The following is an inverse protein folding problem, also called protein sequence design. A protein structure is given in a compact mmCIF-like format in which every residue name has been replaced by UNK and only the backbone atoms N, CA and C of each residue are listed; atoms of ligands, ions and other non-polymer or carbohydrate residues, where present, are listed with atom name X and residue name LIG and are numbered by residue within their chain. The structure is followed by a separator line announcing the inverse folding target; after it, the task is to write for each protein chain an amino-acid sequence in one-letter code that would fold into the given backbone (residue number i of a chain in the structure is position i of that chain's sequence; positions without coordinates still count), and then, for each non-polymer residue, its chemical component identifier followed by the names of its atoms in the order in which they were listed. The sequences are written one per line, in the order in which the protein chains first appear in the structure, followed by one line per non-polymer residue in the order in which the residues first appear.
data_IF_852872809366
#
_entry.id   IF_852872809366
#
_cell.length_a   1.000
_cell.length_b   1.000
_cell.length_c   1.000
_cell.angle_alpha   90.00
_cell.angle_beta   90.00
_cell.angle_gamma   90.00
#
_symmetry.space_group_name_H-M   'P 1'
#
loop_
_entity.id
_entity.type
_entity.pdbx_description
1 polymer ?
#
# COMPACT_ATOMS: atom_id res chain seq x y z
N UNK A 1 2.27 -31.03 16.58
CA UNK A 1 1.65 -30.34 16.28
C UNK A 1 2.04 -29.02 16.00
N UNK A 2 2.17 -28.34 14.60
CA UNK A 2 2.32 -26.53 14.39
C UNK A 2 1.41 -25.98 15.23
N UNK A 3 2.13 -25.88 16.48
CA UNK A 3 1.13 -24.67 17.20
C UNK A 3 0.88 -22.90 16.25
N UNK A 4 0.50 -22.88 15.32
CA UNK A 4 0.32 -21.44 14.28
C UNK A 4 -0.13 -20.14 15.17
N UNK A 5 1.14 -19.60 15.70
CA UNK A 5 1.01 -18.96 16.41
C UNK A 5 0.17 -17.62 15.68
N UNK A 6 -1.27 -17.16 16.28
CA UNK A 6 -2.59 -16.67 15.34
C UNK A 6 -1.50 -14.65 14.78
N UNK A 7 -1.47 -14.75 13.76
CA UNK A 7 -1.33 -13.21 13.50
C UNK A 7 -1.79 -12.64 14.02
N UNK A 8 -1.42 -11.38 14.76
CA UNK A 8 -1.70 -10.77 16.18
C UNK A 8 -2.81 -9.49 14.75
N UNK A 9 -3.69 -8.80 15.52
CA UNK A 9 -5.06 -8.36 14.74
C UNK A 9 -4.41 -6.86 13.47
N UNK A 10 -3.27 -6.41 14.04
CA UNK A 10 -2.55 -5.69 13.53
C UNK A 10 -1.21 -6.30 12.42
N UNK A 11 -1.19 -7.20 12.29
CA UNK A 11 -0.11 -7.91 11.42
C UNK A 11 -0.83 -8.20 10.03
N UNK A 12 -2.69 -8.94 10.28
CA UNK A 12 -3.82 -9.20 9.70
C UNK A 12 -4.19 -7.61 8.76
N UNK A 13 -4.13 -7.18 9.36
CA UNK A 13 -4.37 -5.48 8.77
C UNK A 13 -3.78 -5.11 8.12
N UNK A 14 -2.40 -5.03 8.33
CA UNK A 14 -1.20 -4.84 7.18
C UNK A 14 -1.42 -5.47 5.79
N UNK A 15 -1.35 -6.70 6.45
CA UNK A 15 -1.78 -7.96 5.02
C UNK A 15 -2.42 -7.65 4.18
N UNK A 16 -3.71 -7.50 4.41
CA UNK A 16 -4.82 -7.00 3.78
C UNK A 16 -5.13 -5.76 2.92
N UNK A 17 -4.47 -5.00 4.11
CA UNK A 17 -3.79 -3.46 3.08
C UNK A 17 -2.85 -3.38 2.36
N UNK A 18 -1.56 -4.11 2.08
CA UNK A 18 -1.15 -4.50 1.42
C UNK A 18 -1.38 -5.11 0.18
N UNK A 19 -2.03 -6.53 0.32
CA UNK A 19 -2.92 -6.91 -1.01
C UNK A 19 -3.53 -6.11 -1.16
N UNK A 20 -4.92 -4.72 -1.10
CA UNK A 20 -5.53 -4.07 -1.42
C UNK A 20 -4.38 -3.00 -2.72
N UNK A 21 -3.66 -2.57 -1.70
CA UNK A 21 -2.41 -1.66 -2.40
C UNK A 21 -1.88 -2.37 -3.77
N UNK A 22 -1.43 -3.58 -3.45
CA UNK A 22 -1.02 -4.21 -5.16
C UNK A 22 -2.45 -4.31 -5.56
N UNK A 23 -3.43 -4.68 -5.54
CA UNK A 23 -4.26 -4.62 -6.79
C UNK A 23 -4.73 -3.55 -7.11
N UNK A 24 -4.83 -1.95 -6.28
CA UNK A 24 -4.68 -0.69 -6.58
C UNK A 24 -3.89 -0.64 -7.65
N UNK A 25 -2.65 -0.93 -7.56
CA UNK A 25 -1.54 -0.37 -8.30
C UNK A 25 -1.87 -1.31 -9.76
N UNK A 26 -2.18 -2.07 -9.98
CA UNK A 26 -2.83 -2.46 -11.08
C UNK A 26 -3.41 -2.25 -11.83
N UNK A 27 -4.64 -1.68 -11.30
CA UNK A 27 -5.73 -0.62 -12.07
C UNK A 27 -5.34 0.68 -12.26
N UNK A 28 -5.99 1.49 -13.28
CA UNK A 28 -5.83 2.46 -13.63
C UNK A 28 -5.70 3.63 -12.49
N UNK A 29 -4.70 4.60 -12.67
CA UNK A 29 -4.66 5.22 -11.20
C UNK A 29 -5.41 6.83 -12.06
N UNK A 30 -5.07 6.70 -13.55
CA UNK A 30 -5.90 7.92 -14.44
C UNK A 30 -6.79 7.33 -15.47
N UNK A 31 -7.76 8.08 -15.96
CA UNK A 31 -8.34 7.54 -17.00
C UNK A 31 -8.92 8.85 -17.79
N UNK A 32 -8.71 9.43 -18.95
CA UNK A 32 -9.25 10.65 -19.43
C UNK A 32 -9.13 10.70 -20.47
N UNK A 33 -10.32 10.74 -21.58
CA UNK A 33 -10.58 11.12 -23.02
C UNK A 33 -11.68 10.01 -23.41
N UNK A 34 -12.08 9.50 -24.48
CA UNK A 34 -12.62 8.85 -25.08
C UNK A 34 -14.30 9.17 -25.25
N UNK A 35 -14.87 10.73 -24.60
CA UNK A 35 -16.01 11.29 -25.01
C UNK A 35 -15.48 12.27 -26.65
N UNK A 36 -16.29 12.40 -27.56
CA UNK A 36 -16.17 13.19 -28.71
C UNK A 36 -15.05 12.59 -30.16
N UNK A 37 -15.02 10.99 -29.42
CA UNK A 37 -14.04 10.65 -30.84
C UNK A 37 -12.25 11.08 -30.08
N UNK A 38 -11.84 11.93 -29.25
CA UNK A 38 -10.55 11.61 -28.40
C UNK A 38 -9.85 9.91 -28.17
N UNK A 39 -9.21 9.86 -28.25
CA UNK A 39 -8.24 8.45 -27.74
C UNK A 39 -8.59 8.45 -26.19
N UNK A 40 -8.78 7.48 -25.76
CA UNK A 40 -8.23 7.23 -24.41
C UNK A 40 -7.41 6.91 -23.80
N UNK A 41 -7.11 7.95 -22.97
CA UNK A 41 -5.50 7.86 -22.30
C UNK A 41 -5.71 7.18 -20.89
N UNK A 42 -4.79 6.15 -20.91
CA UNK A 42 -4.69 5.50 -19.14
C UNK A 42 -3.42 5.40 -18.31
N UNK A 43 -3.37 5.53 -17.92
CA UNK A 43 -2.39 6.23 -16.58
C UNK A 43 -2.65 4.72 -15.30
N UNK A 44 -1.58 4.02 -15.25
CA UNK A 44 -1.51 3.40 -13.74
C UNK A 44 -0.30 3.84 -13.30
N UNK A 45 -0.18 3.38 -11.54
CA UNK A 45 0.72 3.13 -10.73
C UNK A 45 1.79 3.31 -11.13
N UNK A 46 3.06 2.58 -12.46
CA UNK A 46 3.86 2.49 -12.89
C UNK A 46 4.17 3.59 -13.79
N UNK A 47 3.20 4.43 -14.13
CA UNK A 47 3.75 5.67 -14.95
C UNK A 47 4.43 6.73 -14.26
N UNK A 48 4.87 6.29 -13.13
CA UNK A 48 5.37 7.95 -12.57
C UNK A 48 5.64 7.30 -10.99
N UNK A 49 5.84 7.51 -9.85
CA UNK A 49 6.38 7.94 -8.62
C UNK A 49 5.58 6.66 -7.77
N UNK A 50 4.37 5.73 -8.51
CA UNK A 50 3.65 5.51 -8.17
C UNK A 50 4.17 3.69 -7.88
N UNK A 51 5.28 3.57 -8.24
CA UNK A 51 6.31 2.32 -8.12
C UNK A 51 6.70 2.21 -6.86
N UNK A 52 6.84 3.54 -5.71
CA UNK A 52 7.07 3.77 -5.12
C UNK A 52 6.30 3.26 -3.28
N UNK A 53 4.72 2.86 -3.82
CA UNK A 53 3.60 2.71 -3.74
C UNK A 53 3.60 0.60 -3.84
N UNK A 54 3.75 0.62 -5.04
CA UNK A 54 3.91 -0.95 -4.86
C UNK A 54 5.32 -1.54 -4.27
N UNK A 55 6.52 -0.88 -4.41
CA UNK A 55 7.56 -1.38 -3.27
C UNK A 55 6.98 -1.48 -2.06
N UNK A 56 6.36 -0.34 -1.47
CA UNK A 56 6.19 -0.36 0.20
C UNK A 56 5.02 -1.54 0.24
N UNK A 57 3.94 -2.17 -0.79
CA UNK A 57 3.52 -2.60 -0.62
C UNK A 57 3.92 -3.97 -0.60
N UNK A 58 5.19 -4.43 -1.20
CA UNK A 58 5.58 -6.17 -1.13
C UNK A 58 6.32 -5.34 0.30
N UNK A 59 7.57 -4.75 0.41
CA UNK A 59 7.63 -4.70 1.53
C UNK A 59 7.33 -5.19 2.74
N UNK A 60 6.12 -4.38 2.88
CA UNK A 60 5.27 -4.96 3.96
C UNK A 60 4.48 -6.39 3.67
N UNK A 61 4.64 -6.79 3.01
CA UNK A 61 4.45 -8.85 3.01
C UNK A 61 5.49 -8.91 2.96
N UNK A 62 6.40 -8.93 2.54
CA UNK A 62 8.14 -9.23 3.04
C UNK A 62 8.29 -9.21 4.56
N UNK A 63 8.09 -8.02 5.13
CA UNK A 63 7.55 -8.13 6.53
C UNK A 63 6.56 -8.66 7.09
N UNK A 64 5.69 -9.10 6.79
CA UNK A 64 4.17 -9.82 7.38
C UNK A 64 4.79 -11.74 7.75
N UNK A 65 5.45 -11.97 6.09
CA UNK A 65 5.91 -13.61 5.74
C UNK A 65 7.12 -13.63 6.32
N UNK A 66 8.33 -12.63 6.67
CA UNK A 66 9.73 -12.78 7.14
C UNK A 66 9.63 -13.74 8.24
N UNK A 67 8.84 -13.53 9.60
CA UNK A 67 8.64 -14.65 10.76
C UNK A 67 8.30 -15.82 10.25
N UNK A 68 7.26 -16.27 9.39
CA UNK A 68 6.86 -17.06 8.74
C UNK A 68 8.12 -18.34 8.16
N UNK A 69 9.04 -17.48 7.05
CA UNK A 69 10.23 -18.34 6.45
C UNK A 69 11.15 -18.17 7.11
N UNK A 70 12.20 -17.52 8.38
CA UNK A 70 13.10 -17.31 9.28
C UNK A 70 12.77 -18.48 9.98
N UNK A 71 11.71 -19.32 10.78
CA UNK A 71 12.06 -19.95 11.59
C UNK A 71 12.08 -19.35 12.87
N UNK A 72 12.68 -19.96 13.76
CA UNK A 72 13.07 -19.45 15.46
C UNK A 72 13.82 -18.44 15.24
N UNK A 73 14.57 -17.87 14.53
CA UNK A 73 15.19 -16.65 14.27
C UNK A 73 14.31 -15.49 14.80
N UNK A 74 14.65 -15.01 15.87
CA UNK A 74 14.12 -13.59 16.19
C UNK A 74 14.65 -12.02 15.26
N UNK A 75 13.80 -12.26 14.10
CA UNK A 75 13.75 -10.89 13.48
C UNK A 75 13.30 -9.60 14.31
N UNK A 76 14.20 -8.72 14.89
CA UNK A 76 13.91 -8.01 16.11
C UNK A 76 13.74 -6.89 15.15
N UNK A 77 13.89 -6.68 13.30
CA UNK A 77 12.96 -5.61 12.64
C UNK A 77 11.80 -6.10 12.07
N UNK A 78 11.21 -7.17 12.04
CA UNK A 78 10.00 -7.21 11.88
C UNK A 78 8.87 -7.33 12.64
N UNK A 79 9.42 -7.81 14.39
CA UNK A 79 8.46 -6.90 15.55
C UNK A 79 8.11 -5.63 15.77
N UNK A 80 9.05 -4.48 14.67
CA UNK A 80 9.06 -3.28 15.28
C UNK A 80 7.94 -2.57 14.12
N UNK A 81 7.22 -1.38 15.42
CA UNK A 81 6.17 -0.98 14.20
C UNK A 81 6.57 0.31 13.48
N UNK A 82 8.19 0.42 13.65
CA UNK A 82 8.68 1.68 13.03
C UNK A 82 9.15 1.08 11.46
N UNK A 83 9.30 -0.23 11.17
CA UNK A 83 9.60 -0.95 9.70
C UNK A 83 8.05 -0.85 8.99
N UNK A 84 7.17 -0.79 9.46
CA UNK A 84 5.50 -0.80 8.89
C UNK A 84 5.32 0.96 9.00
N UNK A 85 5.82 1.89 10.17
CA UNK A 85 5.76 3.51 9.46
C UNK A 85 6.69 3.68 8.15
N UNK A 86 7.53 3.17 8.76
CA UNK A 86 8.37 3.89 7.03
C UNK A 86 7.92 3.03 5.80
N UNK A 87 7.52 2.04 5.68
CA UNK A 87 6.30 1.32 4.76
C UNK A 87 5.49 2.48 4.27
N UNK A 88 4.55 2.40 5.22
CA UNK A 88 3.35 3.86 5.14
C UNK A 88 3.70 5.32 4.72
N UNK A 89 4.84 5.60 5.20
CA UNK A 89 4.93 6.82 5.09
C UNK A 89 5.80 6.71 3.46
N UNK A 90 6.08 5.42 2.88
CA UNK A 90 6.97 5.49 1.38
C UNK A 90 6.09 5.48 0.73
N UNK A 91 4.69 4.68 0.76
CA UNK A 91 3.41 4.49 0.11
C UNK A 91 2.84 5.54 0.13
N UNK A 92 2.79 6.30 1.15
CA UNK A 92 1.87 8.00 1.40
C UNK A 92 2.72 9.23 0.37
N UNK A 93 4.02 9.31 0.75
CA UNK A 93 5.32 9.95 -0.58
C UNK A 93 4.82 9.26 -1.78
N UNK A 94 4.79 8.30 -2.27
CA UNK A 94 4.51 7.47 -3.17
C UNK A 94 3.38 8.03 -4.08
N UNK A 95 2.11 8.03 -3.29
CA UNK A 95 1.11 9.08 -3.78
C UNK A 95 0.93 9.83 -4.26
N UNK A 96 1.55 10.94 -3.06
CA UNK A 96 1.59 12.14 -3.31
C UNK A 96 2.65 12.82 -4.79
N UNK A 97 3.71 12.61 -4.73
CA UNK A 97 5.00 12.51 -5.57
C UNK A 97 4.03 11.90 -6.87
N UNK A 98 2.77 11.03 -7.18
CA UNK A 98 2.37 10.67 -8.33
C UNK A 98 1.43 11.73 -8.67
N UNK A 99 0.98 12.26 -7.33
CA UNK A 99 -0.01 13.58 -7.78
C UNK A 99 0.22 15.18 -8.06
N UNK A 100 1.43 15.17 -7.66
CA UNK A 100 2.21 16.16 -8.05
C UNK A 100 2.48 16.47 -9.15
N UNK A 101 3.02 14.95 -10.07
CA UNK A 101 3.43 14.48 -11.53
C UNK A 101 2.27 15.05 -12.60
N UNK A 102 1.43 14.72 -11.94
CA UNK A 102 -0.35 14.78 -12.57
C UNK A 102 -1.28 16.24 -12.34
N UNK A 103 -0.86 16.93 -11.12
CA UNK A 103 -1.19 18.08 -10.84
C UNK A 103 -1.69 19.18 -12.28
N UNK A 104 -1.05 18.76 -13.39
CA UNK A 104 -1.37 19.48 -14.39
C UNK A 104 -2.15 18.98 -15.46
N UNK A 105 -3.12 17.79 -15.09
CA UNK A 105 -3.70 17.39 -15.94
C UNK A 105 -5.16 17.41 -15.41
N UNK A 106 -6.43 17.64 -16.34
CA UNK A 106 -7.60 16.99 -15.97
C UNK A 106 -8.07 16.79 -15.30
N UNK A 107 -8.93 17.00 -14.20
CA UNK A 107 -9.09 16.53 -12.99
C UNK A 107 -9.89 15.90 -12.86
N UNK A 108 -10.88 15.32 -14.23
CA UNK A 108 -11.81 14.86 -14.52
C UNK A 108 -11.41 13.32 -14.08
N UNK A 109 -10.24 12.89 -14.97
CA UNK A 109 -9.51 11.80 -14.93
C UNK A 109 -8.93 10.82 -13.84
N UNK A 110 -9.28 11.59 -12.45
CA UNK A 110 -9.01 11.31 -11.25
C UNK A 110 -9.67 10.83 -10.47
N UNK A 111 -11.47 10.63 -10.77
CA UNK A 111 -12.51 10.37 -10.21
C UNK A 111 -12.62 9.32 -9.94
N UNK A 112 -13.42 8.37 -8.86
CA UNK A 112 -13.41 7.35 -8.31
C UNK A 112 -13.52 6.06 -9.79
N UNK A 113 -14.66 6.58 -10.36
CA UNK A 113 -15.18 5.85 -11.78
C UNK A 113 -14.07 5.55 -13.16
N UNK A 114 -13.10 6.53 -12.89
CA UNK A 114 -12.17 7.11 -13.90
C UNK A 114 -10.80 6.22 -13.69
N UNK A 115 -10.34 6.39 -11.86
CA UNK A 115 -9.15 5.99 -11.17
C UNK A 115 -9.52 4.90 -10.31
N UNK A 116 -10.12 3.85 -10.52
CA UNK A 116 -10.25 3.32 -9.19
C UNK A 116 -9.31 2.35 -8.43
N UNK A 117 -8.09 2.44 -9.42
CA UNK A 117 -6.55 1.56 -8.56
C UNK A 117 -5.83 3.10 -7.78
N UNK A 118 -6.06 4.21 -7.65
CA UNK A 118 -5.51 5.22 -7.20
C UNK A 118 -6.28 5.43 -6.06
N UNK A 119 -7.80 5.08 -5.85
CA UNK A 119 -8.48 5.06 -4.32
C UNK A 119 -8.63 4.02 -3.94
N UNK A 120 -8.24 2.83 -4.33
CA UNK A 120 -8.12 1.60 -3.61
C UNK A 120 -6.50 1.38 -3.28
N UNK A 121 -5.64 2.11 -3.46
CA UNK A 121 -4.51 2.24 -2.88
C UNK A 121 -4.54 3.17 -1.61
N UNK A 122 -5.17 4.39 -2.27
CA UNK A 122 -5.61 5.52 -0.72
C UNK A 122 -5.94 4.44 0.20
N UNK A 123 -7.35 4.00 0.27
CA UNK A 123 -7.95 3.08 1.18
C UNK A 123 -7.01 2.10 1.66
N UNK A 124 -5.77 1.41 0.72
CA UNK A 124 -5.05 0.26 1.38
C UNK A 124 -3.24 0.81 2.38
N UNK A 125 -3.52 2.31 1.65
CA UNK A 125 -2.53 3.03 2.48
C UNK A 125 -3.25 3.61 4.05
N UNK A 126 -4.70 3.65 4.18
CA UNK A 126 -5.16 4.20 5.14
C UNK A 126 -5.11 3.02 6.38
N UNK A 127 -5.37 1.72 5.26
CA UNK A 127 -5.28 0.42 6.36
C UNK A 127 -4.00 0.03 7.08
N UNK A 128 -3.24 0.13 5.94
CA UNK A 128 -1.81 -0.43 6.90
C UNK A 128 -1.37 0.85 7.75
N UNK A 129 -1.71 2.60 7.56
CA UNK A 129 -1.50 3.21 8.47
C UNK A 129 -2.16 2.78 10.11
N UNK A 130 -3.15 1.99 9.61
CA UNK A 130 -4.57 2.08 10.89
C UNK A 130 -3.69 0.84 11.31
N UNK A 131 -3.19 -0.50 10.51
CA UNK A 131 -2.55 -1.83 11.10
C UNK A 131 -1.18 -1.07 11.74
N UNK A 132 -0.41 -0.46 11.49
CA UNK A 132 0.84 0.21 11.98
C UNK A 132 0.72 0.62 13.45
N UNK A 133 -0.64 1.69 14.15
CA UNK A 133 -1.10 2.12 15.05
C UNK A 133 -1.72 1.04 15.66
N UNK A 134 -2.14 0.31 15.44
CA UNK A 134 -2.50 -1.21 16.08
C UNK A 134 -1.27 -1.45 16.87
N UNK A 135 -0.22 -2.34 16.67
CA UNK A 135 0.89 -3.15 15.93
C UNK A 135 1.82 -2.15 17.02
N UNK A 136 1.85 -0.50 17.58
CA UNK A 136 2.56 0.44 17.95
C UNK A 136 1.55 0.54 19.70
N UNK A 137 0.38 0.33 19.47
CA UNK A 137 -0.60 0.09 20.68
C UNK A 137 -0.37 -1.09 21.42
N UNK A 138 0.36 -2.09 20.94
CA UNK A 138 0.51 -3.67 21.95
C UNK A 138 1.89 -3.36 22.80
N UNK A 139 1.15 -3.48 23.78
CA UNK A 139 2.18 -3.21 25.10
C UNK A 139 3.53 -4.30 24.65
N UNK A 140 5.02 -3.56 24.94
CA UNK A 140 6.10 -3.97 24.98
C UNK A 140 6.17 -5.04 26.37
N UNK A 141 5.95 -6.40 25.98
CA UNK A 141 5.58 -7.31 27.46
C UNK A 141 7.09 -7.58 27.45
N UNK A 142 7.88 -6.64 28.32
CA UNK A 142 9.00 -6.64 28.45
C UNK A 142 8.88 -7.82 29.74
#
# INVERSE_FOLDING_TARGET
MQHRRPLGRGRQLAAISAVAILVGCLLPWFAAGGSGGLPVVTFNAFSGAGLLVFLAAIGTLALVTLPYAAGDRPIAWAERWTSYLILAALAGLGILLWLIQFMGHDLVGLRPDHAPGLWLALVGVIGLSRGTFEIYQMPEQH
#
